data_IF_078124900655
#
_entry.id   IF_078124900655
#
_cell.length_a   1.000
_cell.length_b   1.000
_cell.length_c   1.000
_cell.angle_alpha   90.00
_cell.angle_beta   90.00
_cell.angle_gamma   90.00
#
_symmetry.space_group_name_H-M   'P 1'
#
loop_
_entity.id
_entity.type
_entity.pdbx_description
1 polymer ?
#
# COMPACT_ATOMS: atom_id res chain seq x y z
N UNK A 1 9.89 -3.97 13.19
CA UNK A 1 9.65 -4.44 12.09
C UNK A 1 8.91 -3.69 10.95
N UNK A 2 8.10 -3.25 9.87
CA UNK A 2 7.50 -3.04 8.89
C UNK A 2 7.96 -3.51 7.58
N UNK A 3 6.52 -3.62 7.12
CA UNK A 3 6.25 -4.40 5.87
C UNK A 3 5.35 -3.61 4.83
N UNK A 4 6.00 -3.12 3.32
CA UNK A 4 5.11 -2.16 2.65
C UNK A 4 4.86 -3.18 1.62
N UNK A 5 3.47 -2.85 1.22
CA UNK A 5 3.35 -3.59 0.12
C UNK A 5 2.49 -2.23 -1.41
N UNK A 6 2.91 -2.34 -2.58
CA UNK A 6 2.29 -1.77 -3.60
C UNK A 6 0.81 -1.26 -3.82
N UNK A 7 0.39 -0.47 -3.74
CA UNK A 7 -1.18 -0.13 -4.10
C UNK A 7 -1.08 0.14 -5.39
N UNK A 8 -2.15 -0.71 -5.83
CA UNK A 8 -2.87 -0.66 -7.58
C UNK A 8 -3.45 0.39 -7.03
N UNK A 9 -3.95 0.82 -6.86
CA UNK A 9 -5.10 2.19 -5.89
C UNK A 9 -6.55 1.72 -6.04
N UNK A 10 -7.20 1.19 -5.31
CA UNK A 10 -8.68 1.10 -4.71
C UNK A 10 -9.57 0.74 -5.31
N UNK A 11 -10.28 -0.25 -4.62
CA UNK A 11 -11.00 -1.04 -4.54
C UNK A 11 -11.26 -2.61 -4.88
N UNK A 12 -10.81 -3.11 -4.04
CA UNK A 12 -10.00 -4.96 -4.23
C UNK A 12 -9.09 -5.06 -5.01
N UNK A 13 -7.85 -4.73 -4.91
CA UNK A 13 -6.85 -5.14 -5.49
C UNK A 13 -6.39 -5.59 -5.14
N UNK A 14 -5.87 -6.81 -5.96
CA UNK A 14 -4.45 -8.06 -5.61
C UNK A 14 -4.01 -8.29 -3.93
N UNK A 15 -3.50 -6.77 -3.57
CA UNK A 15 -2.80 -6.76 -2.84
C UNK A 15 -3.46 -6.57 -1.55
N UNK A 16 -4.84 -6.16 -1.17
CA UNK A 16 -5.82 -5.90 0.04
C UNK A 16 -6.06 -7.83 0.20
N UNK A 17 -6.41 -8.58 -0.85
CA UNK A 17 -6.22 -9.59 -0.71
C UNK A 17 -5.29 -10.46 0.28
N UNK A 18 -4.30 -10.49 -0.50
CA UNK A 18 -2.67 -11.00 0.33
C UNK A 18 -2.40 -10.20 1.71
N UNK A 19 -3.12 -8.66 1.65
CA UNK A 19 -2.72 -7.93 2.88
C UNK A 19 -3.81 -8.76 4.25
N UNK A 20 -5.07 -8.91 3.70
CA UNK A 20 -6.17 -9.60 4.60
C UNK A 20 -5.68 -10.74 5.25
N UNK A 21 -5.24 -11.86 4.36
CA UNK A 21 -4.53 -12.82 4.42
C UNK A 21 -3.45 -12.76 5.64
N UNK A 22 -2.60 -12.15 5.02
CA UNK A 22 -1.12 -11.85 6.19
C UNK A 22 -1.98 -11.82 7.58
N UNK A 23 -2.65 -10.44 7.52
CA UNK A 23 -3.24 -10.43 8.99
C UNK A 23 -3.57 -11.49 9.81
N UNK A 24 -4.80 -12.29 9.39
CA UNK A 24 -5.51 -13.47 9.92
C UNK A 24 -4.38 -14.25 10.23
N UNK A 25 -3.03 -14.98 9.19
CA UNK A 25 -1.98 -16.06 9.82
C UNK A 25 -0.93 -15.88 10.58
N UNK A 26 -0.42 -14.21 10.72
CA UNK A 26 0.22 -13.50 11.37
C UNK A 26 -0.43 -12.26 12.67
N UNK A 27 -0.67 -13.03 13.46
CA UNK A 27 -1.16 -12.26 14.56
C UNK A 27 -0.78 -10.90 15.45
N UNK A 28 0.67 -11.33 14.95
CA UNK A 28 1.85 -10.19 15.42
C UNK A 28 1.73 -8.82 14.74
N UNK A 29 1.22 -8.95 13.08
CA UNK A 29 1.02 -8.06 12.32
C UNK A 29 -0.38 -6.55 12.66
N UNK A 30 -0.25 -6.02 12.55
CA UNK A 30 -1.13 -4.65 12.78
C UNK A 30 -1.03 -3.69 11.48
N UNK A 31 -2.45 -3.60 10.68
CA UNK A 31 -2.52 -3.04 9.68
C UNK A 31 -2.43 -1.05 9.89
N UNK A 32 -1.49 -0.34 9.42
CA UNK A 32 -1.22 0.98 9.59
C UNK A 32 -1.98 1.64 8.73
N UNK A 33 -3.00 2.30 9.03
CA UNK A 33 -4.43 3.12 8.77
C UNK A 33 -3.71 4.10 7.43
N UNK A 34 -3.97 4.47 6.65
CA UNK A 34 -3.31 5.78 5.44
C UNK A 34 -3.98 6.91 6.05
N UNK A 35 -3.62 7.83 6.17
CA UNK A 35 -4.09 9.47 5.50
C UNK A 35 -4.64 9.78 4.55
N UNK A 36 -5.45 10.00 3.82
CA UNK A 36 -5.63 11.13 2.50
C UNK A 36 -6.53 12.26 2.46
N UNK A 37 -6.02 13.18 1.55
CA UNK A 37 -6.64 14.11 1.12
C UNK A 37 -8.17 14.20 0.37
N UNK A 38 -8.17 12.95 0.39
CA UNK A 38 -9.44 12.50 -0.69
C UNK A 38 -10.95 12.69 0.59
N UNK A 39 -12.37 13.03 -0.35
CA UNK A 39 -13.17 12.29 0.35
C UNK A 39 -13.36 10.95 0.18
N UNK A 40 -14.11 10.47 1.12
CA UNK A 40 -14.51 8.92 0.98
C UNK A 40 -15.47 8.56 -0.17
N UNK A 41 -14.99 7.32 -0.61
CA UNK A 41 -15.74 6.65 -1.58
C UNK A 41 -17.06 5.48 -1.17
N UNK A 42 -18.49 5.38 -1.27
CA UNK A 42 -19.37 4.28 -1.26
C UNK A 42 -19.21 4.43 0.20
N UNK A 43 -18.85 3.24 0.70
CA UNK A 43 -18.88 2.48 2.52
C UNK A 43 -17.78 3.09 2.61
N UNK A 44 -16.37 3.52 2.16
CA UNK A 44 -15.49 3.75 3.15
C UNK A 44 -15.27 4.55 4.37
N UNK A 45 -15.18 4.38 5.65
CA UNK A 45 -15.26 4.74 7.09
C UNK A 45 -13.75 5.48 7.38
N UNK A 46 -13.81 6.55 7.93
CA UNK A 46 -13.05 7.43 8.58
C UNK A 46 -12.22 6.46 9.91
N UNK A 47 -11.19 6.58 9.74
CA UNK A 47 -10.47 5.28 11.07
C UNK A 47 -10.38 4.61 10.90
N UNK A 48 -10.69 3.46 9.54
CA UNK A 48 -11.26 2.38 9.27
C UNK A 48 -10.26 1.78 8.22
N UNK A 49 -10.64 2.43 6.91
CA UNK A 49 -10.39 2.32 5.40
C UNK A 49 -9.31 3.52 5.15
N UNK A 50 -9.16 4.75 5.67
CA UNK A 50 -8.67 5.72 5.41
C UNK A 50 -8.40 6.74 6.95
N UNK A 51 -7.78 7.86 7.29
CA UNK A 51 -7.83 8.90 7.91
C UNK A 51 -7.95 10.27 6.68
N UNK A 52 -9.44 10.30 6.79
CA UNK A 52 -9.84 11.55 5.80
C UNK A 52 -9.73 13.02 5.95
N UNK A 53 -9.13 13.77 5.43
CA UNK A 53 -8.24 14.96 5.88
C UNK A 53 -8.83 15.56 4.85
N UNK A 54 -9.28 16.69 5.07
CA UNK A 54 -9.59 17.88 4.44
C UNK A 54 -8.01 18.49 3.23
N UNK A 55 -7.78 18.91 1.98
CA UNK A 55 -6.49 19.17 1.80
C UNK A 55 -5.93 20.22 2.75
N UNK A 56 -6.57 20.82 3.54
CA UNK A 56 -6.32 21.80 3.96
C UNK A 56 -5.32 21.53 5.41
N UNK A 57 -6.32 20.22 5.75
CA UNK A 57 -5.96 20.00 7.21
C UNK A 57 -4.50 18.61 6.79
N UNK A 58 -4.78 17.84 5.47
CA UNK A 58 -3.44 17.60 5.28
C UNK A 58 -1.77 18.12 5.30
N UNK A 59 -2.37 19.85 3.81
CA UNK A 59 -1.57 20.50 4.56
C UNK A 59 -0.90 20.76 5.39
N UNK A 60 -1.36 21.25 6.56
CA UNK A 60 -1.53 21.57 7.99
C UNK A 60 -0.79 20.46 8.72
N UNK A 61 -0.89 18.80 8.37
CA UNK A 61 -0.38 18.16 9.27
C UNK A 61 1.23 17.73 8.57
N UNK A 62 1.26 18.28 7.00
CA UNK A 62 2.61 17.93 6.64
C UNK A 62 3.74 19.06 7.32
N UNK A 63 3.07 20.22 7.41
CA UNK A 63 3.57 21.72 8.39
C UNK A 63 4.01 21.35 9.08
N UNK A 64 3.12 20.56 10.50
CA UNK A 64 3.34 19.79 11.59
C UNK A 64 4.23 18.93 11.32
N UNK A 65 4.70 18.10 10.32
CA UNK A 65 5.46 17.22 10.72
C UNK A 65 4.98 15.73 11.00
N UNK A 66 3.53 15.79 11.46
CA UNK A 66 2.89 14.85 11.37
C UNK A 66 3.12 13.39 10.81
N UNK A 67 3.74 13.50 9.35
CA UNK A 67 3.54 12.34 8.75
C UNK A 67 4.90 11.40 9.09
N UNK A 68 5.36 10.91 8.60
CA UNK A 68 6.24 9.50 8.39
C UNK A 68 6.75 10.22 6.81
N UNK A 69 5.81 9.78 5.90
CA UNK A 69 5.87 9.85 4.54
C UNK A 69 4.62 9.97 3.89
N UNK A 70 4.64 10.67 3.15
CA UNK A 70 3.44 11.50 2.20
C UNK A 70 3.38 11.84 0.73
N UNK A 71 3.10 10.95 -0.16
CA UNK A 71 3.28 11.36 -1.80
C UNK A 71 1.81 12.41 -2.40
N UNK A 72 2.22 13.17 -2.96
CA UNK A 72 1.06 13.32 -4.33
C UNK A 72 0.65 12.43 -5.50
N UNK A 73 -0.23 10.99 -4.87
CA UNK A 73 -0.21 9.86 -5.72
C UNK A 73 -0.84 10.60 -7.65
N UNK A 74 -1.94 11.43 -7.39
CA UNK A 74 -2.76 11.45 -8.36
C UNK A 74 -2.82 13.60 -8.13
N UNK A 75 -2.82 14.11 -9.23
CA UNK A 75 -2.59 15.51 -9.03
C UNK A 75 -4.11 15.95 -8.07
N UNK A 76 -3.66 16.54 -7.00
CA UNK A 76 -4.35 16.99 -6.04
C UNK A 76 -5.00 16.01 -4.80
N UNK A 77 -4.59 14.87 -4.79
CA UNK A 77 -4.78 13.86 -4.13
C UNK A 77 -2.98 13.18 -3.43
N UNK A 78 -3.17 13.61 -2.00
CA UNK A 78 -1.83 13.02 -1.31
C UNK A 78 -2.54 12.29 -0.28
N UNK A 79 -1.52 10.97 -0.41
CA UNK A 79 -1.54 9.81 0.86
C UNK A 79 -0.20 9.99 1.72
N UNK A 80 -0.60 9.60 2.84
CA UNK A 80 0.57 9.03 3.56
C UNK A 80 0.31 8.48 4.76
N UNK A 81 1.78 8.09 5.83
CA UNK A 81 1.32 7.69 6.97
C UNK A 81 1.68 8.43 8.10
N UNK A 82 0.82 8.31 8.80
CA UNK A 82 0.35 9.35 10.59
C UNK A 82 1.69 8.27 11.11
N UNK A 83 2.27 9.79 11.83
CA UNK A 83 3.23 9.12 13.19
C UNK A 83 2.81 8.48 14.40
N UNK A 84 1.12 8.73 14.39
CA UNK A 84 0.61 8.28 15.48
C UNK A 84 0.19 6.65 15.55
N UNK A 85 0.17 6.68 14.27
CA UNK A 85 -0.41 5.06 13.74
C UNK A 85 0.65 3.95 14.06
N UNK A 86 1.79 4.81 13.87
CA UNK A 86 3.37 3.66 14.70
C UNK A 86 3.36 3.68 16.45
N UNK A 87 3.09 5.17 16.61
CA UNK A 87 3.19 5.07 17.84
C UNK A 87 1.73 3.77 18.41
N UNK A 88 0.63 4.20 17.58
CA UNK A 88 -0.44 2.91 18.09
C UNK A 88 -0.27 1.46 18.11
N UNK A 89 0.51 1.69 17.32
CA UNK A 89 1.23 -0.05 16.52
C UNK A 89 2.39 -0.90 17.45
N UNK A 90 3.36 -0.44 17.78
CA UNK A 90 4.30 -0.60 18.48
C UNK A 90 4.20 -0.18 20.02
N UNK A 91 3.10 0.69 20.07
CA UNK A 91 2.69 0.82 21.61
C UNK A 91 1.78 -0.64 21.87
N UNK A 92 1.84 -1.33 20.96
CA UNK A 92 1.02 -2.45 21.43
C UNK A 92 2.14 -3.98 21.37
N UNK A 93 3.35 -3.68 20.95
CA UNK A 93 4.34 -4.14 20.63
C UNK A 93 4.08 -5.60 19.26
N UNK A 94 3.48 -4.74 18.51
CA UNK A 94 2.76 -5.59 17.17
C UNK A 94 3.98 -4.77 15.82
N UNK A 95 4.17 -5.45 15.08
CA UNK A 95 4.72 -5.59 13.79
C UNK A 95 3.68 -4.60 12.69
N UNK A 96 4.39 -3.31 12.10
CA UNK A 96 3.50 -3.20 11.46
C UNK A 96 3.31 -3.31 9.99
N UNK A 97 2.37 -3.40 9.19
CA UNK A 97 1.70 -4.01 7.77
C UNK A 97 1.38 -2.53 7.44
N UNK A 98 2.12 -1.88 6.21
CA UNK A 98 1.89 -0.83 5.23
C UNK A 98 1.22 -1.54 4.24
N UNK A 99 0.47 -0.78 3.36
CA UNK A 99 -0.30 -1.24 2.50
C UNK A 99 -0.07 0.61 1.56
N UNK A 100 1.02 0.82 0.60
CA UNK A 100 1.25 2.40 0.25
C UNK A 100 1.94 1.93 -1.25
N UNK A 101 1.79 2.99 -1.99
CA UNK A 101 2.43 3.40 -3.32
C UNK A 101 3.40 3.18 -3.09
N UNK A 102 4.07 2.92 -4.05
CA UNK A 102 5.22 2.47 -4.93
C UNK A 102 6.29 3.82 -4.53
N UNK A 103 6.06 5.33 -4.26
CA UNK A 103 7.03 6.13 -4.07
C UNK A 103 6.74 6.12 -2.10
N UNK A 104 5.76 5.76 -1.84
CA UNK A 104 5.67 5.46 0.18
C UNK A 104 6.48 3.93 -0.07
N UNK A 105 6.04 3.30 -0.33
CA UNK A 105 7.34 2.08 -0.33
C UNK A 105 8.79 2.70 -0.37
N UNK A 106 9.27 3.12 -0.75
CA UNK A 106 10.67 3.67 -1.32
C UNK A 106 11.17 4.25 -0.23
N UNK A 107 10.01 5.43 0.15
CA UNK A 107 10.47 6.53 1.23
C UNK A 107 10.31 6.00 3.17
N UNK A 108 9.54 4.97 2.88
CA UNK A 108 9.29 3.63 4.06
C UNK A 108 10.87 3.17 4.27
N UNK A 109 11.25 2.69 2.82
CA UNK A 109 12.49 1.58 3.34
C UNK A 109 13.97 2.61 3.47
N UNK A 110 14.05 3.72 2.67
CA UNK A 110 14.49 4.76 3.60
C UNK A 110 14.67 4.85 4.40
N UNK A 111 13.41 5.49 5.24
CA UNK A 111 13.32 5.55 6.52
C UNK A 111 14.07 4.84 7.63
N UNK A 112 13.50 3.51 7.23
CA UNK A 112 13.38 2.57 8.41
C UNK A 112 14.95 1.51 8.11
N UNK A 113 15.09 1.35 7.03
CA UNK A 113 16.43 0.93 6.60
C UNK A 113 16.06 -0.76 6.82
N UNK A 114 17.19 -1.43 7.35
CA UNK A 114 16.86 -2.73 7.60
C UNK A 114 16.02 -3.28 8.64
N UNK A 115 15.07 -2.38 9.45
CA UNK A 115 13.76 -2.50 10.07
C UNK A 115 12.97 -2.78 9.39
N UNK A 116 13.07 -2.82 7.74
CA UNK A 116 11.47 -2.55 7.22
C UNK A 116 11.98 -3.27 6.23
N UNK A 117 10.89 -4.68 5.62
CA UNK A 117 11.20 -5.31 4.34
C UNK A 117 10.18 -4.91 3.29
N UNK A 118 10.69 -4.85 2.46
CA UNK A 118 9.89 -3.75 1.36
C UNK A 118 9.44 -4.88 0.30
N UNK A 119 8.16 -5.08 -0.25
CA UNK A 119 7.68 -6.71 -1.08
C UNK A 119 7.28 -5.66 -2.24
N UNK A 120 7.52 -5.74 -3.51
CA UNK A 120 6.85 -5.78 -4.72
C UNK A 120 5.48 -6.59 -5.38
N UNK A 121 4.74 -6.25 -5.15
CA UNK A 121 3.61 -7.41 -5.66
C UNK A 121 3.01 -6.67 -7.05
N UNK A 122 3.53 -7.50 -8.14
CA UNK A 122 3.06 -7.33 -9.43
C UNK A 122 2.09 -8.65 -9.83
N UNK A 123 1.52 -7.61 -11.23
CA UNK A 123 0.65 -8.85 -12.20
C UNK A 123 1.85 -9.52 -13.08
N UNK A 124 0.86 -10.73 -13.70
CA UNK A 124 2.02 -11.63 -14.32
C UNK A 124 2.74 -10.77 -15.62
N UNK A 125 1.68 -9.86 -16.00
CA UNK A 125 2.20 -9.08 -17.51
C UNK A 125 1.03 -7.67 -17.40
N UNK A 126 1.29 -6.70 -17.92
CA UNK A 126 0.68 -5.13 -18.36
C UNK A 126 -0.92 -5.88 -18.87
N UNK A 127 -1.04 -6.56 -19.54
CA UNK A 127 -1.65 -6.70 -20.34
C UNK A 127 -3.06 -8.18 -19.54
N UNK A 128 -2.86 -8.58 -18.75
CA UNK A 128 -3.09 -9.02 -17.85
C UNK A 128 -4.05 -8.16 -16.52
N UNK A 129 -2.96 -7.28 -16.43
CA UNK A 129 -3.58 -5.91 -15.45
C UNK A 129 -4.59 -5.62 -16.13
N UNK A 130 -4.50 -5.06 -17.14
CA UNK A 130 -5.31 -4.53 -18.52
C UNK A 130 -6.82 -5.09 -17.96
N UNK A 131 -6.90 -6.30 -18.29
CA UNK A 131 -7.97 -7.67 -18.58
C UNK A 131 -8.96 -7.43 -17.25
N UNK A 132 -7.94 -7.66 -16.15
CA UNK A 132 -8.07 -7.44 -14.76
C UNK A 132 -8.99 -6.31 -14.44
N UNK A 133 -8.78 -5.09 -14.43
CA UNK A 133 -9.14 -4.25 -14.90
C UNK A 133 -10.40 -4.05 -15.21
N UNK A 134 -10.51 -4.05 -16.89
CA UNK A 134 -11.92 -4.43 -17.39
C UNK A 134 -12.73 -5.44 -17.01
N UNK A 135 -12.34 -6.39 -16.73
CA UNK A 135 -13.24 -7.70 -16.04
C UNK A 135 -14.11 -7.15 -14.71
N UNK A 136 -13.07 -6.22 -14.29
CA UNK A 136 -14.14 -5.50 -12.99
C UNK A 136 -15.65 -4.63 -13.08
N UNK A 137 -15.31 -3.86 -14.74
CA UNK A 137 -16.39 -3.07 -15.36
C UNK A 137 -16.94 -1.73 -14.53
N UNK A 138 -16.14 -1.37 -13.45
CA UNK A 138 -15.94 -0.15 -12.55
C UNK A 138 -15.54 0.91 -13.20
N UNK A 139 -14.16 0.68 -14.07
CA UNK A 139 -13.94 2.19 -14.17
C UNK A 139 -14.18 2.63 -15.59
N UNK A 140 -14.48 3.43 -15.88
CA UNK A 140 -14.12 3.92 -17.52
C UNK A 140 -12.87 3.51 -18.49
N UNK A 141 -12.74 3.59 -19.72
CA UNK A 141 -11.42 3.50 -20.63
C UNK A 141 -10.66 4.00 -20.45
N UNK A 142 -10.87 5.59 -20.17
CA UNK A 142 -9.65 5.96 -19.92
C UNK A 142 -9.14 6.11 -18.42
N UNK A 143 -10.11 5.70 -17.21
CA UNK A 143 -9.00 5.47 -16.59
C UNK A 143 -8.38 4.27 -16.24
N UNK A 144 -8.90 3.40 -17.12
CA UNK A 144 -7.66 2.15 -17.22
C UNK A 144 -6.73 2.87 -17.31
N UNK A 145 -6.48 3.37 -18.87
CA UNK A 145 -5.72 3.72 -19.56
C UNK A 145 -4.95 4.47 -18.70
N UNK A 146 -5.06 5.24 -18.16
CA UNK A 146 -4.05 6.08 -16.71
C UNK A 146 -3.61 4.97 -15.70
N UNK A 147 -4.16 3.86 -15.41
CA UNK A 147 -3.59 3.13 -14.34
C UNK A 147 -2.89 2.00 -15.00
N UNK A 148 -3.28 1.55 -16.03
CA UNK A 148 -1.97 0.75 -16.82
C UNK A 148 -0.48 1.70 -17.54
N UNK A 149 -1.05 3.08 -17.54
CA UNK A 149 0.59 3.77 -17.79
C UNK A 149 1.21 4.14 -16.17
N UNK A 150 0.69 4.20 -15.37
CA UNK A 150 0.84 4.32 -13.34
C UNK A 150 1.90 2.78 -14.01
N UNK A 151 0.97 1.53 -14.10
CA UNK A 151 1.83 0.40 -13.56
C UNK A 151 3.06 0.05 -14.46
N UNK A 152 2.78 0.84 -15.67
CA UNK A 152 4.63 0.66 -15.93
C UNK A 152 4.99 1.73 -15.43
N UNK A 153 5.21 2.65 -14.98
CA UNK A 153 6.11 3.82 -14.26
C UNK A 153 6.34 2.82 -13.15
N UNK A 154 5.37 2.17 -12.04
CA UNK A 154 5.91 1.55 -11.06
C UNK A 154 6.54 0.45 -11.31
N UNK A 155 6.14 -0.61 -12.24
CA UNK A 155 7.24 -1.57 -12.62
C UNK A 155 8.66 -1.53 -12.85
N UNK A 156 8.89 -0.32 -13.26
CA UNK A 156 10.26 0.29 -13.22
C UNK A 156 11.29 0.43 -12.03
N UNK A 157 10.19 0.69 -11.20
CA UNK A 157 10.66 0.84 -9.74
C UNK A 157 10.60 -0.87 -8.92
N UNK A 158 10.51 -1.65 -9.16
CA UNK A 158 10.42 -3.06 -8.40
C UNK A 158 11.90 -3.23 -8.02
N UNK A 159 13.27 -3.28 -8.82
CA UNK A 159 14.26 -3.36 -8.12
C UNK A 159 15.12 -2.87 -6.90
N UNK A 160 13.67 -1.63 -6.93
CA UNK A 160 14.13 -0.95 -5.42
C UNK A 160 13.75 -1.63 -4.38
N UNK A 161 12.81 -2.32 -4.43
CA UNK A 161 12.43 -3.62 -3.48
C UNK A 161 13.21 -4.39 -3.19
N UNK A 162 13.18 -4.96 -1.65
CA UNK A 162 13.71 -5.83 -0.93
C UNK A 162 13.39 -7.20 -1.89
N UNK A 163 12.37 -7.61 -2.23
CA UNK A 163 11.80 -8.38 -2.73
C UNK A 163 10.17 -8.29 -3.76
N UNK A 164 10.34 -8.92 -4.85
CA UNK A 164 9.68 -9.01 -5.94
C UNK A 164 8.74 -10.22 -5.99
N UNK A 165 7.62 -9.94 -5.56
CA UNK A 165 6.34 -11.50 -5.94
C UNK A 165 5.43 -11.30 -7.22
N UNK A 166 5.38 -11.77 -8.15
CA UNK A 166 3.86 -12.00 -8.89
C UNK A 166 3.24 -12.64 -8.57
N UNK A 167 1.90 -12.14 -9.09
CA UNK A 167 0.63 -12.16 -8.36
C UNK A 167 -0.27 -13.07 -9.39
N UNK A 168 0.30 -13.97 -10.03
CA UNK A 168 -0.53 -14.87 -11.04
C UNK A 168 -1.97 -15.24 -10.17
N UNK A 169 -1.05 -16.60 -9.78
CA UNK A 169 -2.52 -17.41 -8.73
C UNK A 169 -2.50 -16.76 -7.19
N UNK A 170 -3.33 -15.90 -6.50
CA UNK A 170 -3.66 -15.33 -5.26
C UNK A 170 -3.01 -16.48 -4.64
N UNK A 171 -3.55 -17.54 -4.39
CA UNK A 171 -2.72 -18.34 -2.98
C UNK A 171 -1.59 -18.80 -3.00
N UNK A 172 -0.56 -18.79 -4.29
CA UNK A 172 0.93 -18.57 -4.61
C UNK A 172 1.57 -17.85 -3.84
N UNK A 173 1.11 -15.96 -4.37
CA UNK A 173 1.40 -15.27 -3.91
C UNK A 173 1.55 -14.94 -2.37
N UNK A 174 0.27 -15.00 -2.00
CA UNK A 174 -0.01 -14.93 -0.23
C UNK A 174 1.00 -16.16 0.36
N UNK A 175 1.41 -17.63 -0.46
CA UNK A 175 1.79 -18.02 0.39
C UNK A 175 3.53 -17.54 0.56
N UNK A 176 3.84 -17.27 -1.04
CA UNK A 176 5.26 -16.56 -1.05
C UNK A 176 5.55 -15.44 -0.08
N UNK A 177 4.51 -14.33 0.10
CA UNK A 177 4.75 -13.72 0.96
C UNK A 177 4.84 -13.73 2.66
N UNK A 178 3.87 -14.43 2.87
CA UNK A 178 3.75 -15.06 4.79
C UNK A 178 5.44 -15.65 4.32
N UNK A 179 5.88 -16.62 3.44
CA UNK A 179 7.28 -16.60 3.67
C UNK A 179 8.29 -15.92 3.93
N UNK A 180 8.28 -14.33 2.80
CA UNK A 180 9.04 -13.38 3.34
C UNK A 180 8.70 -12.81 4.57
N UNK A 181 7.97 -12.43 4.55
CA UNK A 181 7.18 -11.52 6.17
C UNK A 181 7.76 -12.19 7.23
N UNK A 182 7.79 -14.02 7.41
CA UNK A 182 8.10 -14.68 8.39
C UNK A 182 9.38 -14.90 8.63
N UNK A 183 10.35 -15.12 7.43
CA UNK A 183 11.64 -15.03 7.50
C UNK A 183 12.16 -13.57 7.97
N UNK A 184 11.56 -12.44 7.67
CA UNK A 184 11.65 -11.32 8.00
C UNK A 184 11.68 -11.22 9.44
N UNK A 185 10.39 -11.89 10.17
CA UNK A 185 10.40 -11.53 11.56
C UNK A 185 11.00 -12.86 12.62
N UNK A 186 12.15 -13.48 12.34
CA UNK A 186 12.77 -14.55 12.79
C UNK A 186 14.24 -13.71 12.99
#
# INVERSE_FOLDING_TARGET
>A
YEIGSCDWSSDVCSSDLIVRELLRRIPQLEFSISATSRAPRGTERDGVDYYFLSPDEFRRAVDEERFVEWEEVYAGTCYGTLRSELDRIWGKGHTILFDVDVLGGINLKRIFGADACSVFIMPPSIEELERRLELRGTDAPEVIAKRVAKAEFELTKAPEFDHVVVNDVLDTAVAEVERIVRDFLS
#
